data_IF_709851158721
#
_entry.id   IF_709851158721
#
_cell.length_a   1.000
_cell.length_b   1.000
_cell.length_c   1.000
_cell.angle_alpha   90.00
_cell.angle_beta   90.00
_cell.angle_gamma   90.00
#
_symmetry.space_group_name_H-M   'P 1'
#
loop_
_entity.id
_entity.type
_entity.pdbx_description
1 polymer ?
#
# COMPACT_ATOMS: atom_id res chain seq x y z
N UNK A 1 20.94 -5.26 -18.33
CA UNK A 1 19.69 -6.16 -18.25
C UNK A 1 19.00 -5.97 -16.87
N UNK A 2 17.85 -4.72 -17.31
CA UNK A 2 16.99 -4.25 -16.58
C UNK A 2 15.69 -4.52 -16.87
N UNK A 3 15.27 -5.46 -17.78
CA UNK A 3 14.28 -5.70 -18.17
C UNK A 3 12.90 -6.63 -17.43
N UNK A 4 14.13 -6.72 -16.15
CA UNK A 4 12.87 -7.97 -15.47
C UNK A 4 12.48 -7.33 -13.97
N UNK A 5 12.43 -6.12 -14.33
CA UNK A 5 11.15 -4.97 -13.60
C UNK A 5 9.73 -4.41 -14.03
N UNK A 6 9.10 -5.75 -13.63
CA UNK A 6 7.47 -5.34 -14.13
C UNK A 6 6.91 -3.88 -13.77
N UNK A 7 7.80 -3.36 -12.56
CA UNK A 7 7.03 -1.91 -11.53
C UNK A 7 7.81 -1.05 -11.65
N UNK A 8 7.57 0.06 -12.40
CA UNK A 8 9.06 1.29 -12.08
C UNK A 8 8.09 1.63 -10.20
N UNK A 9 9.39 1.79 -9.31
CA UNK A 9 9.20 2.38 -8.00
C UNK A 9 8.85 3.98 -8.35
N UNK A 10 7.89 4.36 -7.23
CA UNK A 10 7.54 5.59 -6.97
C UNK A 10 8.40 6.49 -6.39
N UNK A 11 8.56 7.54 -6.40
CA UNK A 11 9.72 8.32 -5.90
C UNK A 11 10.63 7.73 -5.29
N UNK A 12 11.35 7.15 -6.02
CA UNK A 12 12.38 6.50 -5.12
C UNK A 12 13.60 7.00 -4.83
N UNK A 13 13.94 8.08 -6.02
CA UNK A 13 14.90 9.27 -5.44
C UNK A 13 14.70 9.93 -4.45
N UNK A 14 13.72 10.60 -3.77
CA UNK A 14 13.07 11.23 -2.69
C UNK A 14 13.10 10.20 -1.89
N UNK A 15 12.40 8.93 -1.93
CA UNK A 15 12.52 7.76 -0.58
C UNK A 15 14.47 7.92 -0.38
N UNK A 16 15.05 7.45 -1.19
CA UNK A 16 17.23 7.01 -1.17
C UNK A 16 17.36 8.39 -0.76
N UNK A 17 17.14 9.81 -0.66
CA UNK A 17 17.14 10.98 -0.20
C UNK A 17 17.01 10.70 1.18
N UNK A 18 15.98 10.16 1.46
CA UNK A 18 15.50 9.98 3.17
C UNK A 18 16.16 9.31 3.92
N UNK A 19 17.11 7.98 3.43
CA UNK A 19 17.49 6.81 4.54
C UNK A 19 18.70 7.63 5.15
N UNK A 20 19.18 7.26 6.12
CA UNK A 20 20.56 7.69 7.55
C UNK A 20 21.52 7.30 6.75
N UNK A 21 22.74 7.73 5.89
CA UNK A 21 23.48 6.89 5.07
C UNK A 21 24.40 6.33 6.15
N UNK A 22 24.44 6.27 7.38
CA UNK A 22 25.00 5.42 8.72
C UNK A 22 24.12 4.08 8.24
N UNK A 23 22.67 3.72 7.80
CA UNK A 23 21.53 3.10 8.55
C UNK A 23 22.11 1.47 8.22
N UNK A 24 21.90 0.61 9.05
CA UNK A 24 22.38 -0.85 9.34
C UNK A 24 20.71 -1.65 9.24
N UNK A 25 19.78 -1.17 9.39
CA UNK A 25 18.54 -1.81 9.75
C UNK A 25 17.57 -1.21 9.03
N UNK A 26 16.91 -1.82 7.75
CA UNK A 26 16.50 -1.41 6.68
C UNK A 26 15.13 -2.33 6.93
N UNK A 27 14.15 -1.60 6.30
CA UNK A 27 12.20 -2.66 6.25
C UNK A 27 11.85 -2.03 5.33
N UNK A 28 11.29 -2.66 4.07
CA UNK A 28 10.81 -2.51 2.88
C UNK A 28 9.53 -3.46 3.03
N UNK A 29 8.42 -2.24 3.91
CA UNK A 29 6.94 -3.23 4.73
C UNK A 29 5.66 -3.45 3.41
N UNK A 30 6.49 -3.33 2.25
CA UNK A 30 5.60 -3.43 0.72
C UNK A 30 6.46 -4.35 -0.16
N UNK A 31 7.03 -4.81 0.13
CA UNK A 31 8.12 -4.83 -0.91
C UNK A 31 7.90 -5.36 -2.08
N UNK A 32 6.44 -6.04 -2.32
CA UNK A 32 5.66 -5.81 -3.78
C UNK A 32 6.86 -7.22 -4.72
N UNK A 33 7.20 -6.58 -5.93
CA UNK A 33 8.10 -7.53 -6.92
C UNK A 33 9.10 -6.82 -6.71
N UNK A 34 9.97 -6.32 -5.58
CA UNK A 34 10.99 -5.27 -5.35
C UNK A 34 11.86 -4.76 -5.61
N UNK A 35 10.81 -3.57 -6.09
CA UNK A 35 11.65 -2.27 -7.09
C UNK A 35 12.17 -1.32 -6.21
N UNK A 36 11.49 -1.00 -4.96
CA UNK A 36 12.17 -0.20 -4.12
C UNK A 36 13.26 -0.72 -3.52
N UNK A 37 12.97 -1.93 -2.75
CA UNK A 37 14.35 -2.67 -2.56
C UNK A 37 15.61 -2.90 -3.31
N UNK A 38 15.27 -2.96 -4.57
CA UNK A 38 16.50 -2.87 -5.71
C UNK A 38 17.14 -1.63 -5.59
N UNK A 39 16.43 -0.55 -5.29
CA UNK A 39 16.80 0.98 -5.62
C UNK A 39 17.35 1.29 -4.33
N UNK A 40 17.31 0.59 -3.27
CA UNK A 40 17.81 1.11 -1.42
C UNK A 40 19.21 -0.35 -1.79
N UNK A 41 19.13 -1.43 -1.82
CA UNK A 41 20.22 -2.03 -1.79
C UNK A 41 21.44 -1.70 -3.04
N UNK A 42 21.11 -1.03 -4.05
CA UNK A 42 21.69 -0.75 -5.32
C UNK A 42 22.69 0.84 -4.74
N UNK A 43 22.00 1.16 -4.04
CA UNK A 43 22.32 2.43 -3.64
C UNK A 43 23.39 2.47 -2.39
N UNK A 44 22.83 1.51 -1.15
CA UNK A 44 23.35 1.10 -0.17
C UNK A 44 25.37 -0.10 -0.80
N UNK A 45 25.29 -0.75 -1.40
CA UNK A 45 25.95 -1.51 -1.85
C UNK A 45 27.43 -0.57 -2.37
N UNK A 46 27.22 0.78 -2.64
CA UNK A 46 28.22 1.72 -3.18
C UNK A 46 28.87 2.52 -1.56
N UNK A 47 28.24 2.69 -0.87
CA UNK A 47 28.24 3.18 0.52
C UNK A 47 28.17 2.76 1.94
N UNK A 48 27.96 1.71 1.93
CA UNK A 48 27.85 0.98 3.03
C UNK A 48 27.49 -0.90 2.67
N UNK A 49 28.31 -1.67 3.29
CA UNK A 49 27.96 -3.23 3.17
C UNK A 49 27.54 -3.87 4.41
N UNK A 50 27.32 -3.28 5.63
CA UNK A 50 27.36 -3.69 6.51
C UNK A 50 25.69 -3.72 6.67
N UNK A 51 24.67 -3.34 6.32
CA UNK A 51 23.29 -3.68 6.09
C UNK A 51 22.58 -4.52 5.99
N UNK A 52 21.42 -4.87 6.38
CA UNK A 52 20.88 -5.48 6.16
C UNK A 52 18.89 -4.94 5.71
N UNK A 53 18.66 -5.73 4.76
CA UNK A 53 16.98 -4.91 4.54
C UNK A 53 16.60 -5.79 4.54
N UNK A 54 15.21 -6.26 5.26
CA UNK A 54 14.23 -6.98 5.57
C UNK A 54 12.48 -6.48 5.11
N UNK A 55 12.05 -7.60 3.85
CA UNK A 55 11.45 -7.51 2.65
C UNK A 55 10.74 -7.90 3.10
N UNK A 56 8.80 -7.40 3.78
CA UNK A 56 8.07 -7.74 3.95
C UNK A 56 6.72 -8.04 2.89
N UNK A 57 6.11 -9.04 2.84
CA UNK A 57 4.45 -8.66 2.17
C UNK A 57 4.09 -10.02 2.34
N UNK A 58 2.76 -9.51 2.16
CA UNK A 58 1.43 -10.42 2.34
C UNK A 58 1.52 -11.49 1.39
N UNK A 59 1.62 -11.14 0.22
CA UNK A 59 1.24 -11.79 -1.44
C UNK A 59 2.44 -12.81 -1.04
N UNK A 60 2.59 -13.60 -1.58
CA UNK A 60 3.48 -14.54 -1.60
C UNK A 60 3.73 -15.18 -3.30
N UNK A 61 3.12 -14.80 -3.86
CA UNK A 61 3.73 -14.24 -5.42
C UNK A 61 4.36 -12.84 -5.88
N UNK A 62 4.28 -11.99 -5.14
CA UNK A 62 4.91 -10.78 -4.78
C UNK A 62 6.83 -10.93 -4.58
N UNK A 63 6.32 -11.96 -3.13
CA UNK A 63 7.73 -12.05 -3.09
C UNK A 63 8.57 -13.09 -3.12
N UNK A 64 8.20 -14.17 -4.22
CA UNK A 64 8.99 -14.52 -5.18
C UNK A 64 9.76 -14.08 -6.42
N UNK A 65 8.71 -12.94 -6.36
CA UNK A 65 9.27 -12.79 -7.80
C UNK A 65 10.68 -10.90 -7.23
N UNK A 66 10.33 -11.06 -6.13
CA UNK A 66 10.87 -10.03 -5.23
C UNK A 66 12.52 -10.80 -5.40
N UNK A 67 12.61 -11.97 -4.85
CA UNK A 67 13.72 -13.33 -4.41
C UNK A 67 14.18 -13.35 -5.86
N UNK A 68 13.67 -13.53 -7.32
CA UNK A 68 14.26 -13.30 -8.41
C UNK A 68 14.88 -12.11 -8.41
N UNK A 69 14.86 -10.87 -8.51
CA UNK A 69 15.19 -9.56 -8.20
C UNK A 69 16.01 -9.27 -7.74
N UNK A 70 15.94 -10.15 -6.46
CA UNK A 70 17.49 -9.79 -5.54
C UNK A 70 18.02 -10.71 -5.25
N UNK A 71 18.37 -11.69 -5.53
CA UNK A 71 19.06 -12.97 -5.70
C UNK A 71 20.35 -12.93 -5.66
N UNK A 72 20.91 -11.24 -6.10
CA UNK A 72 22.42 -11.77 -6.47
C UNK A 72 22.58 -10.88 -5.06
N UNK A 73 22.17 -10.25 -4.08
CA UNK A 73 22.00 -9.77 -2.61
C UNK A 73 22.12 -10.75 -1.65
N UNK A 74 23.13 -10.48 -0.43
CA UNK A 74 23.11 -11.24 0.44
C UNK A 74 22.56 -10.99 1.51
N UNK A 75 22.21 -9.82 1.61
CA UNK A 75 22.11 -8.78 2.91
C UNK A 75 20.67 -8.68 2.74
N UNK A 76 19.50 -9.57 2.21
CA UNK A 76 18.26 -9.25 2.64
C UNK A 76 17.86 -10.24 2.75
N UNK A 77 16.63 -10.01 3.80
CA UNK A 77 15.67 -11.16 3.91
C UNK A 77 14.53 -10.99 3.99
N UNK A 78 13.68 -12.26 3.28
CA UNK A 78 12.13 -12.24 2.57
C UNK A 78 11.25 -12.27 3.84
N UNK A 79 10.06 -12.18 4.15
CA UNK A 79 9.49 -12.30 5.09
C UNK A 79 7.94 -12.39 4.55
N UNK A 80 7.34 -13.44 4.74
CA UNK A 80 5.73 -13.53 4.06
C UNK A 80 5.17 -13.45 5.45
N UNK A 81 4.83 -12.19 5.19
CA UNK A 81 3.81 -11.63 6.40
C UNK A 81 3.28 -9.90 5.94
N UNK A 82 2.08 -9.49 7.02
CA UNK A 82 1.92 -8.67 6.36
C UNK A 82 2.27 -7.56 7.41
N UNK A 83 2.21 -6.14 6.79
CA UNK A 83 3.34 -5.12 7.72
C UNK A 83 2.53 -5.00 9.12
N UNK A 84 1.25 -4.89 8.77
CA UNK A 84 0.43 -4.22 10.40
C UNK A 84 1.03 -5.30 11.81
N UNK A 85 1.33 -6.25 11.30
CA UNK A 85 2.40 -7.39 12.66
C UNK A 85 3.65 -6.81 12.35
N UNK A 86 4.25 -5.79 12.18
CA UNK A 86 5.72 -5.15 11.69
C UNK A 86 6.45 -5.31 13.02
N UNK A 87 5.76 -4.82 14.19
CA UNK A 87 6.59 -4.89 16.08
C UNK A 87 6.90 -6.44 15.89
N UNK A 88 5.86 -6.95 15.69
CA UNK A 88 5.65 -8.59 16.32
C UNK A 88 7.10 -9.38 15.51
N UNK A 89 7.20 -8.96 13.95
CA UNK A 89 7.94 -9.41 13.13
C UNK A 89 9.57 -9.46 13.62
N UNK A 90 9.63 -7.77 13.98
CA UNK A 90 10.95 -7.17 14.07
C UNK A 90 11.08 -8.12 15.26
N UNK A 91 10.45 -7.96 16.50
CA UNK A 91 11.15 -8.50 17.73
C UNK A 91 11.37 -10.34 17.79
N UNK A 92 10.93 -10.74 16.88
CA UNK A 92 11.58 -12.35 16.35
C UNK A 92 13.18 -12.54 15.29
N UNK A 93 13.49 -11.18 15.12
CA UNK A 93 14.58 -11.32 14.44
C UNK A 93 15.73 -11.23 15.89
N UNK A 94 16.47 -12.11 15.62
CA UNK A 94 17.40 -11.78 16.80
C UNK A 94 18.29 -10.90 16.39
N UNK A 95 18.93 -10.36 15.50
CA UNK A 95 19.75 -9.24 15.56
C UNK A 95 18.69 -7.80 16.09
N UNK A 96 17.82 -7.57 16.13
CA UNK A 96 16.84 -6.64 16.51
C UNK A 96 16.70 -6.69 18.24
N UNK A 97 16.28 -7.93 18.17
CA UNK A 97 15.63 -8.39 19.69
C UNK A 97 16.38 -8.16 21.02
N UNK A 98 17.71 -7.58 20.97
CA UNK A 98 18.40 -7.00 22.32
C UNK A 98 18.15 -5.54 22.77
N UNK A 99 16.87 -5.41 22.85
CA UNK A 99 16.19 -4.49 24.07
C UNK A 99 16.50 -2.97 23.54
N UNK A 100 16.95 -2.69 22.27
CA UNK A 100 17.34 -0.98 21.55
C UNK A 100 16.08 -0.82 20.44
N UNK A 101 15.82 0.53 20.30
CA UNK A 101 15.15 0.20 19.01
C UNK A 101 16.02 0.29 17.71
N UNK A 102 15.00 -0.54 17.09
CA UNK A 102 15.93 -1.18 16.31
C UNK A 102 16.29 -1.33 14.63
N UNK A 103 15.15 -0.44 14.18
CA UNK A 103 15.54 0.15 12.72
C UNK A 103 15.25 1.31 12.15
N UNK A 104 16.64 1.68 11.42
CA UNK A 104 16.88 3.06 10.89
C UNK A 104 16.27 3.60 9.87
N UNK A 105 15.53 2.78 8.62
CA UNK A 105 14.84 3.20 7.84
C UNK A 105 13.55 2.11 7.69
N UNK A 106 12.44 2.87 7.89
CA UNK A 106 11.20 1.42 7.23
C UNK A 106 10.59 2.13 6.24
N UNK A 107 10.05 1.87 5.10
CA UNK A 107 9.31 1.69 4.02
C UNK A 107 7.98 1.32 4.15
N UNK A 108 6.91 2.34 3.66
CA UNK A 108 5.82 1.42 3.27
C UNK A 108 4.69 2.19 2.14
N UNK A 109 4.99 1.30 1.00
CA UNK A 109 4.42 2.46 0.06
C UNK A 109 3.25 1.28 -0.16
N UNK A 110 2.12 1.98 0.03
CA UNK A 110 0.60 1.71 0.47
C UNK A 110 0.02 1.32 -0.87
N UNK A 111 -0.59 0.29 -1.33
CA UNK A 111 -1.39 -0.22 -2.33
C UNK A 111 -1.71 -1.15 -2.74
N UNK A 112 -1.39 -1.62 -4.25
CA UNK A 112 -0.86 -2.77 -4.66
C UNK A 112 0.31 -2.27 -6.09
N UNK A 113 1.03 -3.51 -6.37
CA UNK A 113 1.46 -3.92 -7.29
C UNK A 113 0.82 -3.88 -8.84
N UNK A 114 1.71 -3.65 -9.93
CA UNK A 114 1.47 -3.93 -11.08
C UNK A 114 1.13 -5.19 -11.77
N UNK A 115 2.25 -6.59 -10.72
CA UNK A 115 2.10 -7.67 -10.91
C UNK A 115 0.76 -8.39 -10.49
N UNK A 116 -0.01 -7.41 -9.33
CA UNK A 116 -1.36 -7.54 -8.51
C UNK A 116 -2.42 -7.46 -9.46
N UNK A 117 -2.14 -6.41 -10.17
CA UNK A 117 -3.20 -6.20 -11.24
C UNK A 117 -3.25 -7.12 -12.60
N UNK A 118 -1.84 -7.85 -12.86
CA UNK A 118 -2.02 -8.27 -14.08
C UNK A 118 -2.57 -9.87 -14.02
N UNK A 119 -2.73 -10.20 -12.55
CA UNK A 119 -2.86 -11.38 -12.34
C UNK A 119 -4.40 -11.56 -12.19
N UNK A 120 -5.08 -11.38 -12.92
CA UNK A 120 -6.53 -11.72 -13.24
C UNK A 120 -7.12 -11.27 -12.02
N UNK A 121 -6.99 -10.46 -10.53
CA UNK A 121 -7.46 -10.74 -9.53
C UNK A 121 -9.15 -9.88 -9.41
N UNK A 122 -9.30 -9.26 -10.53
CA UNK A 122 -10.68 -8.23 -10.66
C UNK A 122 -10.06 -7.09 -9.74
N UNK A 123 -9.18 -6.87 -9.76
CA UNK A 123 -8.63 -5.45 -9.11
C UNK A 123 -8.90 -3.98 -10.09
N UNK A 124 -9.10 -4.76 -11.62
CA UNK A 124 -9.76 -3.40 -12.33
C UNK A 124 -10.13 -3.82 -13.07
N UNK A 125 -11.07 -2.86 -13.49
CA UNK A 125 -12.24 -2.44 -14.46
C UNK A 125 -11.96 -2.40 -15.73
N UNK A 126 -10.77 -2.24 -15.93
CA UNK A 126 -10.37 -2.29 -17.48
C UNK A 126 -10.03 -3.48 -18.24
N UNK A 127 -10.51 -4.31 -17.59
CA UNK A 127 -10.31 -5.94 -18.68
C UNK A 127 -11.43 -6.65 -17.34
N UNK A 128 -12.49 -7.20 -17.93
CA UNK A 128 -13.26 -8.32 -17.53
C UNK A 128 -12.51 -9.38 -16.79
N UNK A 129 -12.80 -9.77 -15.69
CA UNK A 129 -12.84 -10.24 -14.62
C UNK A 129 -13.05 -11.04 -13.77
N UNK A 130 -13.20 -11.98 -12.73
CA UNK A 130 -13.89 -12.41 -11.85
C UNK A 130 -13.81 -11.16 -11.07
N UNK A 131 -14.74 -11.01 -10.43
CA UNK A 131 -15.03 -9.84 -9.32
C UNK A 131 -14.22 -10.53 -7.91
N UNK A 132 -13.42 -10.74 -7.75
CA UNK A 132 -12.44 -11.85 -6.50
C UNK A 132 -12.00 -10.29 -5.89
N UNK A 133 -10.30 -9.41 -6.13
CA UNK A 133 -10.10 -8.46 -5.17
C UNK A 133 -9.48 -8.63 -3.87
N UNK A 134 -9.03 -10.43 -3.47
CA UNK A 134 -8.49 -10.74 -2.83
C UNK A 134 -6.59 -10.57 -2.78
N UNK A 135 -5.92 -9.90 -2.51
CA UNK A 135 -4.62 -9.76 -2.20
C UNK A 135 -4.01 -11.20 -1.73
N UNK A 136 -5.03 -11.93 -0.63
CA UNK A 136 -3.97 -12.84 0.19
C UNK A 136 -5.13 -14.10 -0.28
N UNK A 137 -4.94 -15.24 -0.52
CA UNK A 137 -5.40 -15.81 -1.65
C UNK A 137 -6.13 -16.82 -0.25
N UNK A 138 -5.92 -17.13 0.59
CA UNK A 138 -6.16 -17.77 2.28
C UNK A 138 -7.26 -16.97 3.04
N UNK A 139 -7.47 -15.90 2.36
CA UNK A 139 -9.04 -15.06 2.29
C UNK A 139 -10.24 -15.78 2.08
N UNK A 140 -11.21 -16.15 2.70
CA UNK A 140 -12.37 -16.13 2.45
C UNK A 140 -13.08 -15.76 1.83
N UNK A 141 -13.50 -14.07 1.99
CA UNK A 141 -14.23 -12.76 1.49
C UNK A 141 -13.76 -12.52 0.32
N UNK A 142 -14.68 -12.93 -1.07
CA UNK A 142 -14.46 -12.08 -2.24
C UNK A 142 -14.98 -10.82 -2.23
N UNK A 143 -14.67 -9.64 -2.88
CA UNK A 143 -15.64 -8.67 -4.14
C UNK A 143 -17.04 -9.03 -4.29
N UNK A 144 -17.19 -10.31 -5.03
CA UNK A 144 -18.68 -10.64 -5.16
C UNK A 144 -19.57 -11.02 -4.28
N UNK A 145 -18.51 -12.02 -2.86
CA UNK A 145 -19.22 -12.18 -1.95
C UNK A 145 -19.94 -10.71 -1.15
N UNK A 146 -19.31 -9.67 -1.12
CA UNK A 146 -19.66 -8.40 -0.18
C UNK A 146 -21.05 -8.08 -1.55
N UNK A 147 -20.72 -7.83 -2.70
CA UNK A 147 -21.75 -7.41 -3.83
C UNK A 147 -23.10 -8.20 -3.63
N UNK A 148 -22.69 -9.46 -3.55
CA UNK A 148 -23.84 -10.55 -3.73
C UNK A 148 -24.97 -10.53 -2.04
N UNK A 149 -24.31 -10.60 -0.99
CA UNK A 149 -24.67 -11.47 0.46
C UNK A 149 -25.10 -10.01 1.35
N UNK A 150 -24.09 -8.84 1.62
CA UNK A 150 -24.35 -7.71 1.87
C UNK A 150 -26.35 -7.22 1.94
N UNK A 151 -26.71 -7.04 2.90
CA UNK A 151 -27.72 -6.17 2.86
C UNK A 151 -27.55 -4.47 2.24
N UNK A 152 -28.68 -3.71 1.35
CA UNK A 152 -28.38 -2.62 0.67
C UNK A 152 -27.89 -1.12 1.54
N UNK A 153 -28.55 -1.33 3.16
CA UNK A 153 -27.68 -0.06 3.91
C UNK A 153 -26.10 -0.78 3.90
N UNK A 154 -25.94 -1.55 4.41
CA UNK A 154 -24.38 -2.34 4.42
C UNK A 154 -23.54 -1.98 3.72
N UNK A 155 -23.67 -2.57 2.26
CA UNK A 155 -23.31 -2.05 1.12
C UNK A 155 -22.86 -1.10 0.62
N UNK A 156 -24.28 0.38 0.94
CA UNK A 156 -23.74 1.72 0.98
C UNK A 156 -23.34 2.30 1.58
N UNK A 157 -23.45 1.51 3.08
CA UNK A 157 -22.37 2.20 4.07
C UNK A 157 -20.85 1.45 3.90
N UNK A 158 -20.48 0.59 3.48
CA UNK A 158 -19.01 0.18 3.14
C UNK A 158 -18.48 0.70 1.79
N UNK A 159 -19.35 1.53 0.51
CA UNK A 159 -18.74 2.12 -0.19
C UNK A 159 -18.36 3.67 0.08
N UNK A 160 -19.65 3.95 0.99
CA UNK A 160 -19.39 5.54 1.75
C UNK A 160 -18.24 5.24 2.48
N UNK A 161 -17.87 4.66 3.42
CA UNK A 161 -17.02 4.41 4.11
C UNK A 161 -15.33 4.51 3.53
N UNK A 162 -15.12 3.81 2.82
CA UNK A 162 -14.20 3.12 2.44
C UNK A 162 -14.02 3.80 1.05
N UNK A 163 -14.94 5.46 0.66
CA UNK A 163 -14.29 5.66 -0.58
C UNK A 163 -14.41 7.10 -0.49
N UNK A 164 -15.10 7.80 0.23
CA UNK A 164 -16.31 9.07 0.17
C UNK A 164 -17.21 9.07 -1.21
N UNK A 165 -17.81 8.28 -1.66
CA UNK A 165 -18.83 8.12 -2.52
C UNK A 165 -20.06 8.49 -2.35
N UNK A 166 -20.38 9.56 -3.09
CA UNK A 166 -21.97 10.14 -2.80
C UNK A 166 -22.93 9.26 -3.41
N UNK A 167 -22.41 8.62 -4.27
CA UNK A 167 -23.33 7.97 -4.94
C UNK A 167 -23.63 6.57 -4.38
N UNK A 168 -22.80 6.26 -3.26
CA UNK A 168 -22.84 5.10 -2.43
C UNK A 168 -24.70 4.47 -2.35
N UNK A 169 -25.08 5.44 -2.13
CA UNK A 169 -26.91 4.29 -1.60
C UNK A 169 -27.52 4.19 -3.09
N UNK A 170 -27.54 4.97 -4.20
CA UNK A 170 -28.12 4.43 -5.39
C UNK A 170 -27.33 3.82 -6.06
N UNK A 171 -25.77 3.64 -5.96
CA UNK A 171 -24.83 2.32 -6.60
C UNK A 171 -25.67 0.73 -5.59
N UNK A 172 -25.78 1.33 -4.84
CA UNK A 172 -26.17 -0.02 -3.40
C UNK A 172 -26.97 -0.64 -3.98
N UNK A 173 -28.39 0.18 -3.98
CA UNK A 173 -29.61 -0.04 -4.42
C UNK A 173 -29.48 -0.85 -5.57
N UNK A 174 -28.91 -0.27 -7.17
CA UNK A 174 -28.55 -1.00 -8.43
C UNK A 174 -28.06 -1.98 -8.10
N UNK A 175 -26.77 -2.26 -7.37
CA UNK A 175 -26.06 -3.77 -6.76
C UNK A 175 -27.28 -4.99 -6.76
N UNK A 176 -28.02 -4.27 -5.39
CA UNK A 176 -29.10 -5.47 -5.24
C UNK A 176 -29.87 -5.63 -5.91
N UNK A 177 -30.35 -4.39 -6.96
CA UNK A 177 -31.50 -5.07 -7.69
C UNK A 177 -31.05 -6.20 -8.71
N UNK A 178 -30.05 -6.20 -8.99
CA UNK A 178 -28.91 -7.00 -10.10
C UNK A 178 -28.05 -8.32 -10.00
N UNK A 179 -28.74 -8.59 -8.44
CA UNK A 179 -27.69 -9.61 -8.20
C UNK A 179 -28.67 -11.02 -9.19
N UNK A 180 -27.28 -11.99 -9.38
CA UNK A 180 -25.89 -12.13 -8.66
C UNK A 180 -24.86 -11.49 -9.70
N UNK A 181 -23.71 -10.82 -9.33
CA UNK A 181 -22.90 -10.28 -9.73
C UNK A 181 -21.12 -11.02 -9.53
N UNK A 182 -20.90 -11.51 -10.66
CA UNK A 182 -19.49 -12.36 -10.64
C UNK A 182 -18.55 -11.86 -11.58
N UNK A 183 -18.46 -10.85 -12.06
CA UNK A 183 -17.72 -10.33 -12.60
C UNK A 183 -17.33 -8.51 -12.83
N UNK A 184 -16.14 -8.07 -13.40
CA UNK A 184 -15.45 -6.80 -13.12
C UNK A 184 -16.57 -5.63 -13.62
N UNK A 185 -16.80 -6.35 -14.98
CA UNK A 185 -17.35 -6.01 -16.68
C UNK A 185 -19.15 -5.38 -16.22
N UNK A 186 -19.44 -6.55 -15.54
CA UNK A 186 -20.88 -6.96 -15.00
C UNK A 186 -21.48 -5.36 -13.94
N UNK A 187 -20.34 -5.13 -12.74
CA UNK A 187 -20.61 -4.32 -11.73
C UNK A 187 -20.17 -3.05 -12.46
N UNK A 188 -18.98 -2.81 -13.51
CA UNK A 188 -19.10 -1.90 -13.78
C UNK A 188 -19.92 -1.06 -14.23
N UNK A 189 -20.81 -1.71 -15.40
CA UNK A 189 -21.71 -1.52 -16.25
C UNK A 189 -22.89 -0.83 -15.24
N UNK A 190 -23.35 -1.59 -14.04
CA UNK A 190 -24.44 -1.43 -12.96
C UNK A 190 -24.24 0.02 -12.15
N UNK A 191 -22.60 0.12 -11.74
CA UNK A 191 -22.31 1.66 -11.59
C UNK A 191 -22.49 2.56 -12.47
N UNK A 192 -22.53 2.39 -13.27
CA UNK A 192 -22.86 3.19 -14.63
C UNK A 192 -24.08 3.51 -15.01
N UNK A 193 -24.50 3.10 -15.05
CA UNK A 193 -26.19 3.28 -15.40
C UNK A 193 -26.80 3.43 -13.73
N UNK A 194 -26.34 3.49 -12.73
CA UNK A 194 -27.10 3.47 -11.02
C UNK A 194 -26.40 5.50 -11.38
N UNK A 195 -25.35 5.76 -11.52
CA UNK A 195 -25.05 7.30 -11.71
C UNK A 195 -25.44 8.09 -12.50
N UNK A 196 -25.45 7.30 -13.85
CA UNK A 196 -26.07 8.33 -14.88
C UNK A 196 -25.11 9.60 -15.38
N UNK A 197 -26.11 10.45 -15.91
CA UNK A 197 -24.81 11.64 -16.11
C UNK A 197 -24.72 12.66 -14.99
N UNK A 198 -24.88 12.36 -14.40
CA UNK A 198 -25.34 12.98 -12.66
C UNK A 198 -23.66 12.86 -12.08
N UNK A 199 -22.48 11.55 -12.80
CA UNK A 199 -21.52 11.60 -12.09
C UNK A 199 -20.61 12.99 -12.68
N UNK A 200 -20.17 13.65 -12.03
CA UNK A 200 -18.69 15.27 -12.19
C UNK A 200 -17.72 14.94 -12.18
N UNK A 201 -17.52 13.71 -11.55
CA UNK A 201 -16.23 14.02 -11.14
C UNK A 201 -15.28 13.38 -12.72
N UNK A 202 -14.15 13.80 -12.61
CA UNK A 202 -13.03 13.12 -13.35
C UNK A 202 -12.07 11.88 -13.45
N UNK A 203 -13.12 11.12 -12.72
CA UNK A 203 -12.74 9.77 -12.51
C UNK A 203 -13.80 9.08 -13.23
N UNK A 204 -13.75 7.60 -13.60
CA UNK A 204 -14.51 7.03 -14.14
C UNK A 204 -15.30 6.44 -12.30
N UNK A 205 -16.68 6.21 -13.25
CA UNK A 205 -17.49 6.33 -12.40
C UNK A 205 -17.49 4.83 -10.86
N UNK A 206 -16.94 4.13 -11.60
CA UNK A 206 -16.55 2.35 -10.92
C UNK A 206 -15.58 2.59 -10.00
N UNK A 207 -14.55 3.67 -10.44
CA UNK A 207 -13.24 3.89 -9.39
C UNK A 207 -13.50 3.58 -7.64
N UNK A 208 -14.47 4.44 -7.35
CA UNK A 208 -14.68 4.56 -5.54
C UNK A 208 -15.09 3.53 -5.38
N UNK A 209 -16.01 3.36 -5.92
CA UNK A 209 -17.16 1.59 -5.85
C UNK A 209 -15.61 0.05 -5.61
N UNK A 210 -15.13 0.24 -6.67
CA UNK A 210 -13.85 -1.05 -6.72
C UNK A 210 -12.80 -0.87 -5.49
N UNK A 211 -12.32 0.83 -5.45
CA UNK A 211 -11.65 1.42 -4.41
C UNK A 211 -12.49 0.78 -3.20
N UNK A 212 -13.18 0.90 -2.54
CA UNK A 212 -14.35 0.72 -1.39
C UNK A 212 -14.54 -0.82 -1.25
N UNK A 213 -14.60 -1.99 -2.50
CA UNK A 213 -14.66 -3.43 -2.20
C UNK A 213 -13.13 -3.80 -1.78
N UNK A 214 -12.43 -3.61 -2.38
CA UNK A 214 -10.94 -3.39 -2.36
C UNK A 214 -10.44 -3.26 -0.76
N UNK A 215 -10.67 -1.86 -0.31
CA UNK A 215 -10.26 -1.92 1.02
C UNK A 215 -10.97 -2.79 2.30
N UNK A 216 -12.32 -3.14 1.81
CA UNK A 216 -12.99 -4.10 2.47
C UNK A 216 -12.41 -4.98 2.80
N UNK A 217 -12.30 -6.25 1.44
CA UNK A 217 -11.53 -7.61 0.88
C UNK A 217 -10.54 -7.60 1.69
N UNK A 218 -9.51 -6.67 1.87
CA UNK A 218 -8.58 -7.01 1.79
C UNK A 218 -8.24 -6.20 3.49
N UNK A 219 -9.16 -5.41 4.35
CA UNK A 219 -9.04 -5.15 5.52
C UNK A 219 -7.52 -4.06 5.59
N UNK A 220 -7.93 -3.33 4.37
CA UNK A 220 -6.18 -1.98 4.23
C UNK A 220 -6.67 -1.01 5.68
N UNK A 221 -7.28 -0.58 5.53
CA UNK A 221 -7.58 0.40 6.59
C UNK A 221 -7.13 -0.42 8.04
N UNK A 222 -7.72 -1.64 8.61
CA UNK A 222 -7.27 -1.91 9.77
C UNK A 222 -5.63 -2.49 10.07
N UNK A 223 -5.19 -2.34 8.64
CA UNK A 223 -4.22 -3.01 8.62
C UNK A 223 -3.13 -1.93 8.41
N UNK A 224 -3.41 -0.54 8.01
CA UNK A 224 -3.04 0.70 7.54
C UNK A 224 -3.03 0.92 9.22
N UNK A 225 -4.15 1.07 10.10
CA UNK A 225 -4.14 1.68 11.64
C UNK A 225 -3.63 1.20 12.47
N UNK A 226 -3.06 -0.68 12.45
CA UNK A 226 -2.32 -1.40 13.23
C UNK A 226 -0.96 -0.72 12.98
N UNK A 227 -0.69 -0.89 11.52
CA UNK A 227 1.02 -0.94 11.17
C UNK A 227 1.29 0.83 11.85
N UNK A 228 0.59 1.90 11.98
CA UNK A 228 0.57 3.28 12.24
C UNK A 228 1.13 2.97 13.46
N UNK A 229 -0.17 2.37 13.86
CA UNK A 229 0.34 2.09 16.11
C UNK A 229 1.35 1.51 16.00
N UNK A 230 1.97 0.88 15.42
CA UNK A 230 2.96 0.07 16.21
C UNK A 230 4.65 0.26 15.16
N UNK A 231 4.98 0.53 14.02
CA UNK A 231 5.91 0.87 12.90
C UNK A 231 7.04 2.30 13.66
N UNK A 232 6.58 3.31 14.35
CA UNK A 232 7.25 4.11 14.56
C UNK A 232 8.01 3.50 16.43
N UNK A 233 7.36 2.76 16.92
CA UNK A 233 8.09 1.62 18.32
C UNK A 233 9.62 0.96 18.22
N UNK A 234 9.06 0.65 16.29
CA UNK A 234 10.12 -0.13 15.82
C UNK A 234 11.28 0.64 15.66
N UNK A 235 11.53 1.94 15.03
CA UNK A 235 11.82 2.94 15.24
C UNK A 235 13.23 3.32 16.15
N UNK A 236 14.66 3.13 15.57
CA UNK A 236 16.22 3.90 16.34
C UNK A 236 15.94 5.18 16.83
N UNK A 237 16.68 5.66 17.55
CA UNK A 237 16.60 7.15 17.39
C UNK A 237 17.24 7.49 16.04
N UNK A 238 16.53 9.06 15.81
CA UNK A 238 16.81 9.03 13.93
C UNK A 238 16.79 7.99 13.38
N UNK A 239 15.77 7.14 13.59
CA UNK A 239 14.84 6.46 12.40
C UNK A 239 14.01 6.81 12.03
N UNK A 240 13.67 6.59 10.68
CA UNK A 240 12.84 6.89 9.71
C UNK A 240 11.87 6.06 8.87
N UNK A 241 10.34 6.70 9.41
CA UNK A 241 8.97 5.98 8.51
C UNK A 241 8.66 7.10 7.48
N UNK A 242 9.13 5.91 6.33
CA UNK A 242 8.48 6.97 5.42
C UNK A 242 7.63 6.54 4.58
N UNK A 243 6.35 6.92 4.16
CA UNK A 243 5.33 6.15 3.90
C UNK A 243 4.44 6.95 2.11
N UNK A 244 4.43 5.99 1.12
CA UNK A 244 4.26 6.44 0.37
C UNK A 244 2.23 6.19 0.36
N UNK A 245 1.48 6.96 -0.01
CA UNK A 245 -0.17 6.54 0.05
C UNK A 245 -0.32 7.21 -1.24
N UNK A 246 -1.62 6.30 -1.84
CA UNK A 246 -2.59 6.42 -2.92
C UNK A 246 -3.64 7.47 -3.49
N UNK A 247 -4.50 7.40 -2.12
CA UNK A 247 -5.97 7.74 -2.25
C UNK A 247 -5.90 9.05 -0.79
N UNK A 248 -7.26 9.72 -0.60
CA UNK A 248 -7.08 10.46 0.33
C UNK A 248 -7.22 9.98 1.70
N UNK A 249 -8.13 8.84 2.15
CA UNK A 249 -8.21 8.25 3.00
C UNK A 249 -6.57 7.63 3.90
N UNK A 250 -6.00 6.98 3.08
CA UNK A 250 -4.76 6.83 3.69
C UNK A 250 -4.09 8.13 3.66
N UNK A 251 -3.91 8.88 2.84
CA UNK A 251 -3.34 10.17 3.32
C UNK A 251 -3.79 10.80 4.74
N UNK A 252 -5.16 10.63 5.00
CA UNK A 252 -5.89 11.48 5.72
C UNK A 252 -5.54 11.02 7.33
N UNK A 253 -5.50 9.32 7.16
CA UNK A 253 -5.08 9.04 8.41
C UNK A 253 -3.56 8.81 8.80
N UNK A 254 -2.70 8.70 7.81
CA UNK A 254 -1.29 8.38 8.05
C UNK A 254 -0.97 10.45 8.22
N UNK A 255 -1.35 11.07 7.98
CA UNK A 255 -1.02 12.74 8.18
C UNK A 255 -1.76 13.08 9.62
N UNK A 256 -3.22 12.42 10.07
CA UNK A 256 -3.84 12.48 11.48
C UNK A 256 -2.86 12.06 12.25
N UNK A 257 -2.20 11.19 12.27
CA UNK A 257 -1.38 9.76 13.53
C UNK A 257 -0.15 10.59 13.35
N UNK A 258 0.39 11.55 12.21
CA UNK A 258 2.00 11.87 12.39
C UNK A 258 1.85 13.22 13.27
N UNK A 259 0.42 13.87 13.32
CA UNK A 259 0.14 15.16 13.69
C UNK A 259 -0.05 14.55 15.41
N UNK A 260 -0.60 13.52 15.77
CA UNK A 260 -0.56 12.75 16.80
C UNK A 260 0.96 12.71 17.75
N UNK A 261 1.75 11.90 16.73
CA UNK A 261 2.99 12.02 17.48
C UNK A 261 3.93 12.94 17.48
N UNK A 262 3.89 14.00 17.00
CA UNK A 262 4.48 15.42 17.10
C UNK A 262 4.30 16.08 18.45
N UNK A 263 3.35 15.75 18.71
CA UNK A 263 2.69 16.50 20.46
C UNK A 263 3.06 15.58 20.98
N UNK A 264 4.43 14.73 21.36
CA UNK A 264 4.80 13.85 22.43
C UNK A 264 6.34 14.25 22.25
N UNK A 265 6.41 15.25 21.18
CA UNK A 265 7.72 15.86 21.68
C UNK A 265 8.75 14.31 21.11
N UNK A 266 8.76 13.26 21.04
CA UNK A 266 9.12 12.03 20.45
C UNK A 266 9.65 11.83 18.91
N UNK A 267 9.15 12.99 18.02
CA UNK A 267 8.78 12.62 16.69
C UNK A 267 8.78 13.72 16.20
N UNK A 268 9.28 14.35 14.60
CA UNK A 268 9.37 14.95 13.80
C UNK A 268 8.90 15.07 12.70
N UNK A 269 8.50 15.74 12.27
CA UNK A 269 7.89 15.41 10.50
C UNK A 269 9.07 16.23 9.48
N UNK A 270 9.61 15.27 8.71
CA UNK A 270 10.41 15.22 7.97
C UNK A 270 9.99 16.33 6.75
N UNK A 271 8.86 15.66 6.05
CA UNK A 271 8.15 15.96 4.93
C UNK A 271 6.95 17.44 5.32
N UNK A 272 7.03 18.61 5.58
CA UNK A 272 6.22 19.57 5.90
C UNK A 272 4.92 19.67 4.74
N UNK A 273 5.05 19.54 3.43
CA UNK A 273 4.37 18.95 2.50
C UNK A 273 4.32 17.58 1.92
N UNK A 274 3.39 16.89 1.49
CA UNK A 274 3.69 15.74 0.97
C UNK A 274 4.21 15.82 -0.20
N UNK A 275 5.35 14.97 -0.67
CA UNK A 275 6.06 14.99 -1.77
C UNK A 275 5.68 14.13 -2.85
N UNK A 276 5.10 14.73 -4.09
CA UNK A 276 4.73 14.25 -4.98
C UNK A 276 5.49 14.16 -6.23
N UNK A 277 4.80 13.08 -7.40
CA UNK A 277 6.33 13.06 -8.40
C UNK A 277 6.08 13.99 -9.08
N UNK A 278 6.85 14.04 -10.32
CA UNK A 278 7.02 14.84 -11.08
C UNK A 278 6.20 14.96 -12.16
N UNK A 279 6.35 15.82 -13.31
CA UNK A 279 5.87 15.74 -14.65
C UNK A 279 6.12 14.51 -15.15
N UNK A 280 7.54 14.28 -15.11
CA UNK A 280 8.72 12.92 -16.03
C UNK A 280 8.24 11.64 -15.26
N UNK A 281 8.06 11.96 -14.38
CA UNK A 281 7.57 10.41 -13.38
C UNK A 281 6.37 10.07 -13.39
N UNK A 282 5.08 10.87 -13.66
CA UNK A 282 4.02 10.65 -14.00
C UNK A 282 3.72 10.38 -15.48
N UNK A 283 4.31 11.19 -16.69
CA UNK A 283 4.19 10.50 -18.15
C UNK A 283 5.03 9.28 -17.97
N UNK A 284 6.15 8.67 -17.70
CA UNK A 284 6.80 7.48 -17.59
C UNK A 284 5.91 5.87 -16.80
N UNK A 285 4.78 6.71 -15.57
CA UNK A 285 4.40 6.08 -14.88
C UNK A 285 3.12 6.64 -14.52
N UNK A 286 2.16 6.12 -15.08
CA UNK A 286 0.98 7.73 -14.91
C UNK A 286 0.11 6.99 -13.47
N UNK A 287 0.42 5.80 -13.01
CA UNK A 287 0.29 5.13 -11.45
C UNK A 287 1.02 6.08 -10.17
N UNK A 288 2.24 7.16 -10.63
CA UNK A 288 2.82 7.72 -9.62
C UNK A 288 1.30 8.63 -9.63
N UNK A 289 0.46 9.00 -10.68
CA UNK A 289 0.12 10.90 -10.39
C UNK A 289 -0.12 10.94 -9.40
N UNK A 290 -1.07 9.50 -8.21
CA UNK A 290 -1.28 10.17 -7.12
C UNK A 290 -0.82 9.88 -5.72
N UNK A 291 0.45 9.53 -6.03
CA UNK A 291 1.68 9.32 -4.93
C UNK A 291 1.67 10.31 -4.07
N UNK A 292 1.68 10.30 -2.75
CA UNK A 292 2.00 11.12 -1.99
C UNK A 292 3.17 10.47 -0.65
N UNK A 293 4.05 11.05 -1.02
CA UNK A 293 5.31 10.78 0.21
C UNK A 293 5.47 11.18 1.56
N UNK A 294 5.28 11.13 2.74
CA UNK A 294 5.38 11.42 3.80
C UNK A 294 6.81 10.81 4.78
N UNK A 295 6.89 11.66 5.76
CA UNK A 295 8.17 11.08 6.43
C UNK A 295 8.71 11.57 7.59
N UNK A 296 8.40 10.43 8.70
CA UNK A 296 9.12 10.90 10.09
C UNK A 296 10.21 10.61 10.53
N UNK A 297 10.44 11.36 11.18
CA UNK A 297 11.76 10.80 12.18
C UNK A 297 11.78 10.78 13.64
N UNK A 298 12.25 9.30 13.89
CA UNK A 298 12.21 9.84 15.49
C UNK A 298 13.30 10.41 16.41
N UNK A 299 12.82 11.22 17.30
CA UNK A 299 13.90 12.12 17.85
C UNK A 299 14.39 11.83 19.08
N UNK A 300 13.33 11.49 19.95
CA UNK A 300 13.53 10.64 21.05
C UNK A 300 12.91 8.93 21.50
#
# INVERSE_FOLDING_TARGET
>A
MDNNILHKPVLTREILDLIPKNAIILVDATCGTGGHSLAIVKNFQLSNTNFQLYCLDYDEKSLEKAKEVLEKFNNIEFICANFKNIKKILEGIPRIRSGRPSVDFILADLGFSSWQLANNRGLAFSKNQALDMRLDLKRKTTASDLVNHLDENELANLIYQNSDERFSRPIASAICRARPIFTTEKLTQIIQTAVGNHYRKKIHPATLTFQALRIAVNQEKENLDQFLRNAPECLAKNGILAIITFHSLEARAVRAQFKKWTKTKNYQILTKQPITPDLNEIRSNPRARSARLVALEKIA
#
